data_IF_358411444250
#
_entry.id   IF_358411444250
#
_cell.length_a   1.000
_cell.length_b   1.000
_cell.length_c   1.000
_cell.angle_alpha   90.00
_cell.angle_beta   90.00
_cell.angle_gamma   90.00
#
_symmetry.space_group_name_H-M   'P 1'
#
loop_
_entity.id
_entity.type
_entity.pdbx_description
1 polymer ?
#
# COMPACT_ATOMS: atom_id res chain seq x y z
N UNK A 1 -7.60 -17.17 24.11
CA UNK A 1 -7.21 -16.87 23.01
C UNK A 1 -5.69 -15.82 23.35
N UNK A 2 -4.68 -15.93 23.19
CA UNK A 2 -3.76 -15.20 23.35
C UNK A 2 -2.88 -14.52 22.14
N UNK A 3 -2.79 -13.19 21.22
CA UNK A 3 -2.02 -13.26 20.74
C UNK A 3 -0.85 -13.35 20.40
N UNK A 4 0.14 -13.55 19.96
CA UNK A 4 1.85 -13.74 20.18
C UNK A 4 2.26 -12.57 18.72
N UNK A 5 3.37 -12.15 19.05
CA UNK A 5 3.57 -11.06 18.02
C UNK A 5 5.04 -10.80 17.57
N UNK A 6 5.33 -10.82 16.62
CA UNK A 6 6.27 -10.71 15.55
C UNK A 6 6.88 -9.63 15.24
N UNK A 7 8.62 -9.03 15.64
CA UNK A 7 8.33 -7.52 14.77
C UNK A 7 8.92 -7.62 13.56
N UNK A 8 8.51 -7.10 12.28
CA UNK A 8 9.08 -7.10 11.03
C UNK A 8 9.43 -6.16 10.39
N UNK A 9 10.77 -5.74 9.92
CA UNK A 9 11.09 -4.70 9.24
C UNK A 9 11.02 -4.63 7.85
N UNK A 10 10.37 -4.73 7.04
CA UNK A 10 10.54 -4.31 5.44
C UNK A 10 11.40 -3.64 5.19
N UNK A 11 12.42 -3.91 3.93
CA UNK A 11 12.96 -2.78 2.76
C UNK A 11 12.62 -2.75 1.90
N UNK A 12 12.28 -2.21 0.52
CA UNK A 12 11.66 -2.13 -0.32
C UNK A 12 12.88 -2.09 -1.71
N UNK A 13 12.58 -3.65 -2.32
CA UNK A 13 13.56 -3.88 -3.47
C UNK A 13 12.86 -3.17 -4.93
N UNK A 14 11.84 -2.88 -4.78
CA UNK A 14 10.88 -2.36 -5.63
C UNK A 14 10.62 -1.30 -5.34
N UNK A 15 9.92 -0.34 -5.97
CA UNK A 15 9.13 1.03 -6.23
C UNK A 15 7.83 0.57 -5.40
N UNK A 16 7.07 1.02 -4.14
CA UNK A 16 6.34 0.91 -4.13
C UNK A 16 5.28 1.79 -4.40
N UNK A 17 4.15 1.41 -5.12
CA UNK A 17 2.98 2.01 -5.36
C UNK A 17 1.38 2.19 -4.96
N UNK A 18 1.72 3.07 -4.56
CA UNK A 18 -0.50 3.37 -3.73
C UNK A 18 -1.45 3.30 -4.29
N UNK A 19 -2.39 3.04 -4.10
CA UNK A 19 -3.81 3.34 -4.23
C UNK A 19 -4.58 3.03 -3.01
N UNK A 20 -5.10 4.00 -2.72
CA UNK A 20 -5.69 4.23 -1.77
C UNK A 20 -7.43 3.86 -2.31
N UNK A 21 -8.23 3.31 -1.35
CA UNK A 21 -9.91 2.79 -1.89
C UNK A 21 -10.97 3.91 -1.87
N UNK A 22 -10.06 5.44 -1.16
CA UNK A 22 -10.89 7.03 -1.11
C UNK A 22 -11.77 7.19 -2.55
N UNK A 23 -10.95 7.21 -3.41
CA UNK A 23 -11.75 7.65 -4.89
C UNK A 23 -12.40 6.46 -5.51
N UNK A 24 -12.96 5.57 -4.70
CA UNK A 24 -14.37 4.58 -5.12
C UNK A 24 -15.39 5.20 -4.13
N UNK A 25 -15.19 6.23 -2.76
CA UNK A 25 -16.13 6.53 -2.25
C UNK A 25 -16.86 7.69 -3.40
N UNK A 26 -18.32 7.31 -3.75
CA UNK A 26 -18.58 8.95 -4.25
C UNK A 26 -18.86 9.79 -3.40
N UNK A 27 -19.09 9.83 -2.27
CA UNK A 27 -19.00 11.32 -1.26
C UNK A 27 -17.71 11.16 -0.58
N UNK A 28 -16.40 10.74 -0.85
CA UNK A 28 -15.50 11.41 -0.90
C UNK A 28 -15.18 12.69 -1.25
N UNK A 29 -14.47 13.93 -0.82
CA UNK A 29 -14.57 15.15 -1.33
C UNK A 29 -13.77 15.12 -2.39
N UNK A 30 -12.27 14.45 -2.63
CA UNK A 30 -11.69 14.34 -3.99
C UNK A 30 -12.26 13.88 -4.92
N UNK A 31 -13.05 12.38 -4.81
CA UNK A 31 -14.07 11.92 -6.16
C UNK A 31 -15.14 12.94 -6.01
N UNK A 32 -15.71 13.66 -5.24
CA UNK A 32 -16.95 14.51 -5.92
C UNK A 32 -15.91 15.58 -6.41
N UNK A 33 -15.03 16.64 -6.41
CA UNK A 33 -14.13 17.04 -7.23
C UNK A 33 -13.56 17.04 -8.87
N UNK A 34 -13.20 15.56 -8.87
CA UNK A 34 -12.60 14.91 -9.71
C UNK A 34 -14.31 14.72 -10.71
N UNK A 35 -15.32 14.13 -9.83
CA UNK A 35 -16.65 13.95 -10.64
C UNK A 35 -17.01 15.33 -11.36
N UNK A 36 -16.64 16.67 -10.64
CA UNK A 36 -17.30 18.29 -11.15
C UNK A 36 -16.53 18.51 -12.16
N UNK A 37 -14.92 18.24 -12.14
CA UNK A 37 -14.21 18.27 -13.30
C UNK A 37 -14.49 17.39 -14.76
N UNK A 38 -14.78 16.35 -14.32
CA UNK A 38 -14.55 15.45 -15.52
C UNK A 38 -16.25 15.19 -16.24
N UNK A 39 -17.08 16.09 -15.55
CA UNK A 39 -18.11 16.54 -15.77
C UNK A 39 -18.19 17.39 -17.35
N UNK A 40 -17.04 18.26 -17.08
CA UNK A 40 -17.09 19.41 -18.54
C UNK A 40 -16.75 18.97 -19.60
N UNK A 41 -17.70 19.10 -20.68
CA UNK A 41 -17.57 18.87 -21.76
C UNK A 41 -16.42 18.85 -22.53
N UNK A 42 -15.51 20.26 -22.27
CA UNK A 42 -14.20 20.57 -23.03
C UNK A 42 -13.41 20.94 -21.55
N UNK A 43 -12.86 20.20 -21.27
CA UNK A 43 -11.55 20.47 -20.22
C UNK A 43 -10.57 21.47 -20.66
N UNK A 44 -9.67 21.77 -19.83
CA UNK A 44 -8.50 22.79 -20.08
C UNK A 44 -7.44 21.96 -19.25
N UNK A 45 -5.98 22.28 -19.62
CA UNK A 45 -5.25 21.72 -19.27
C UNK A 45 -4.78 21.87 -18.22
N UNK A 46 -5.31 23.06 -17.66
CA UNK A 46 -5.39 23.24 -16.26
C UNK A 46 -6.61 22.38 -15.08
N UNK A 47 -7.65 21.94 -16.06
CA UNK A 47 -8.42 20.92 -15.47
C UNK A 47 -7.45 19.75 -15.01
N UNK A 48 -7.05 19.10 -16.32
CA UNK A 48 -6.34 17.98 -16.40
C UNK A 48 -5.17 17.28 -15.75
N UNK A 49 -4.43 18.95 -15.29
CA UNK A 49 -3.57 18.93 -14.05
C UNK A 49 -4.09 19.20 -12.85
N UNK A 50 -5.46 19.27 -12.43
CA UNK A 50 -6.49 19.69 -11.38
C UNK A 50 -6.70 18.11 -10.87
N UNK A 51 -7.14 17.33 -11.97
CA UNK A 51 -7.41 15.72 -11.67
C UNK A 51 -6.01 15.01 -11.54
N UNK A 52 -5.26 15.15 -12.23
CA UNK A 52 -3.38 14.87 -11.88
C UNK A 52 -3.39 14.82 -10.40
N UNK A 53 -3.04 16.34 -9.51
CA UNK A 53 -3.02 16.48 -8.43
C UNK A 53 -4.09 15.24 -7.53
N UNK A 54 -5.32 15.71 -7.65
CA UNK A 54 -6.74 14.99 -7.22
C UNK A 54 -6.19 13.35 -7.04
N UNK A 55 -6.04 12.88 -8.26
CA UNK A 55 -5.31 11.50 -8.29
C UNK A 55 -4.68 10.67 -7.23
N UNK A 56 -3.30 11.86 -7.38
CA UNK A 56 -2.10 11.59 -6.64
C UNK A 56 -2.65 11.62 -4.94
N UNK A 57 -3.54 12.50 -4.99
CA UNK A 57 -3.66 12.90 -3.29
C UNK A 57 -4.46 11.11 -2.51
N UNK A 58 -5.79 11.44 -3.44
CA UNK A 58 -6.44 10.45 -3.14
C UNK A 58 -6.27 9.45 -3.36
N UNK A 59 -5.11 8.89 -4.11
CA UNK A 59 -4.37 7.69 -4.53
C UNK A 59 -3.26 7.23 -3.13
N UNK A 60 -3.39 8.66 -2.37
CA UNK A 60 -2.07 7.69 -1.37
C UNK A 60 -2.82 7.77 0.23
N UNK A 61 -1.95 6.56 0.28
CA UNK A 61 -2.21 5.83 2.19
C UNK A 61 -1.89 7.11 3.01
N UNK A 62 -1.97 7.81 3.67
CA UNK A 62 -1.75 8.62 4.91
C UNK A 62 -2.45 8.84 6.05
N UNK A 63 -1.66 8.66 6.94
CA UNK A 63 -2.47 8.92 8.63
C UNK A 63 -2.10 10.11 8.95
N UNK A 64 -2.64 11.06 9.19
CA UNK A 64 -2.62 12.36 9.84
C UNK A 64 -1.95 13.46 9.34
N UNK A 65 -1.82 13.31 7.61
CA UNK A 65 -1.00 13.39 6.63
C UNK A 65 0.55 13.45 6.39
N UNK A 66 1.10 12.19 7.09
CA UNK A 66 2.26 11.29 6.73
C UNK A 66 1.73 10.22 6.04
N UNK A 67 2.79 9.95 5.16
CA UNK A 67 2.57 8.57 4.33
C UNK A 67 2.27 7.35 5.04
N UNK A 68 1.71 6.19 5.20
CA UNK A 68 1.56 5.27 5.63
C UNK A 68 0.76 3.91 4.71
N UNK A 69 1.09 2.77 5.16
CA UNK A 69 0.61 1.61 4.75
C UNK A 69 -0.67 1.31 5.75
N UNK A 70 -2.23 0.78 5.22
CA UNK A 70 -2.72 0.46 6.08
C UNK A 70 -2.80 -0.87 6.64
N UNK A 71 -3.09 -1.69 7.38
CA UNK A 71 -2.35 -3.01 8.52
C UNK A 71 -3.26 -4.14 6.49
N UNK A 72 -4.63 -3.67 6.92
CA UNK A 72 -5.28 -4.56 5.58
C UNK A 72 -4.75 -4.54 4.75
N UNK A 73 -4.13 -4.06 4.23
CA UNK A 73 -3.17 -4.12 2.82
C UNK A 73 -1.59 -5.01 2.90
N UNK A 74 -1.14 -4.88 4.09
CA UNK A 74 0.06 -6.18 4.20
C UNK A 74 -0.42 -7.37 4.71
N UNK A 75 -2.04 -7.39 5.68
CA UNK A 75 -3.18 -8.87 5.67
C UNK A 75 -3.00 -9.49 4.98
N UNK A 76 -3.46 -8.36 3.60
CA UNK A 76 -4.10 -9.03 2.58
C UNK A 76 -3.12 -9.38 1.14
N UNK A 77 -1.54 -8.83 1.26
CA UNK A 77 -0.86 -9.29 0.39
C UNK A 77 -0.53 -10.82 1.32
N UNK A 78 0.17 -10.82 2.35
CA UNK A 78 0.25 -12.26 3.36
C UNK A 78 -0.77 -12.85 2.80
N UNK A 79 -2.15 -13.03 2.82
CA UNK A 79 -2.82 -13.58 2.83
C UNK A 79 -2.85 -13.97 1.21
N UNK A 80 -2.48 -13.52 0.04
CA UNK A 80 -2.19 -13.82 -1.01
C UNK A 80 -0.75 -14.76 -1.36
N UNK A 81 -0.44 -14.42 -0.78
CA UNK A 81 1.27 -15.30 -0.68
C UNK A 81 1.40 -16.49 -0.20
N UNK A 82 0.11 -16.80 0.95
CA UNK A 82 0.16 -17.93 1.92
C UNK A 82 -1.59 -19.26 1.17
N UNK A 83 -1.32 -18.35 -0.22
CA UNK A 83 -2.25 -19.18 -0.94
C UNK A 83 -1.28 -20.53 -1.79
N UNK A 84 -0.25 -20.38 -1.92
CA UNK A 84 0.98 -21.23 -2.54
C UNK A 84 1.50 -22.63 -1.42
N UNK A 85 0.39 -22.28 -0.29
CA UNK A 85 0.39 -22.93 0.49
C UNK A 85 -1.02 -23.42 1.41
N UNK A 86 -1.71 -23.31 0.57
CA UNK A 86 -3.36 -23.33 0.75
C UNK A 86 -3.84 -23.02 2.48
N UNK A 87 -2.69 -21.92 2.85
CA UNK A 87 -2.93 -21.33 4.55
C UNK A 87 -3.86 -20.17 3.97
N UNK A 88 -4.26 -19.61 2.47
CA UNK A 88 -4.84 -18.42 3.27
C UNK A 88 -5.91 -17.87 4.00
N UNK A 89 -6.92 -18.99 4.48
CA UNK A 89 -7.97 -19.00 5.18
C UNK A 89 -7.20 -18.78 6.63
N UNK A 90 -6.64 -19.65 7.13
CA UNK A 90 -5.65 -19.68 8.40
C UNK A 90 -5.44 -18.22 8.44
N UNK A 91 -4.35 -17.53 7.63
CA UNK A 91 -3.72 -15.79 7.58
C UNK A 91 -4.88 -14.93 7.64
N UNK A 92 -6.32 -15.10 7.52
CA UNK A 92 -7.01 -13.86 7.48
C UNK A 92 -7.91 -14.75 8.89
N UNK A 93 -8.05 -15.76 9.53
CA UNK A 93 -8.69 -15.82 10.83
C UNK A 93 -6.94 -15.63 11.92
N UNK A 94 -6.12 -15.81 11.74
CA UNK A 94 -5.17 -15.50 12.59
C UNK A 94 -4.04 -14.43 12.31
N UNK A 95 -3.79 -13.65 11.18
CA UNK A 95 -2.91 -13.13 11.44
C UNK A 95 -3.44 -11.72 11.28
N UNK A 96 -3.00 -10.43 12.13
CA UNK A 96 -2.91 -9.02 11.67
C UNK A 96 -1.96 -8.35 12.47
N UNK A 97 -2.30 -6.90 11.36
CA UNK A 97 -1.28 -5.87 11.74
C UNK A 97 -2.41 -4.57 12.16
N UNK A 98 -2.19 -4.17 13.72
CA UNK A 98 -3.15 -3.81 14.44
C UNK A 98 -3.06 -1.94 13.94
N UNK A 99 -1.64 -1.88 13.62
CA UNK A 99 -1.35 0.23 12.85
C UNK A 99 -1.14 -0.42 11.62
N UNK A 100 -1.63 1.62 11.52
CA UNK A 100 -0.47 1.58 9.93
C UNK A 100 0.56 2.05 9.94
N UNK A 101 1.88 1.38 9.44
CA UNK A 101 3.14 1.64 9.98
C UNK A 101 3.13 2.96 8.86
N UNK A 102 3.74 4.13 9.73
CA UNK A 102 4.43 4.75 8.86
C UNK A 102 5.64 4.52 7.59
N UNK A 103 5.19 5.13 6.94
CA UNK A 103 6.29 5.05 5.63
C UNK A 103 7.63 5.83 5.65
N UNK A 104 9.08 5.23 5.83
CA UNK A 104 10.15 5.89 5.92
C UNK A 104 10.65 5.59 3.85
N UNK A 105 11.36 7.15 3.63
CA UNK A 105 11.62 6.74 2.23
C UNK A 105 12.48 8.22 2.06
N UNK A 106 13.23 8.14 1.57
CA UNK A 106 14.42 9.51 0.71
C UNK A 106 13.80 10.45 -0.40
N UNK A 107 13.09 11.53 0.01
CA UNK A 107 12.25 12.54 -0.10
C UNK A 107 12.00 13.49 0.66
N UNK A 108 10.65 14.53 0.13
CA UNK A 108 10.07 15.26 0.69
C UNK A 108 8.94 14.64 2.09
N UNK A 109 9.22 15.97 2.94
CA UNK A 109 8.20 15.28 4.24
C UNK A 109 6.76 16.04 4.08
N UNK A 110 6.87 17.06 3.45
CA UNK A 110 5.41 17.77 3.24
C UNK A 110 4.81 17.12 1.80
N UNK A 111 3.39 17.30 2.07
CA UNK A 111 2.70 16.21 0.64
C UNK A 111 2.60 17.59 -0.10
N UNK A 112 3.14 18.39 -0.14
CA UNK A 112 2.96 19.27 -1.62
C UNK A 112 4.34 19.21 -2.52
N UNK A 113 4.98 19.41 -1.90
CA UNK A 113 6.62 19.15 -2.24
C UNK A 113 6.60 17.49 -2.81
N UNK A 114 5.88 16.29 -2.07
CA UNK A 114 6.46 15.56 -1.98
C UNK A 114 5.45 15.07 -3.39
N UNK A 115 4.22 15.56 -3.71
CA UNK A 115 3.63 15.46 -5.23
C UNK A 115 4.36 16.36 -6.24
N UNK A 116 4.84 17.26 -6.13
CA UNK A 116 5.40 17.76 -6.69
C UNK A 116 6.90 17.54 -7.39
N UNK A 117 7.41 16.65 -6.83
CA UNK A 117 8.33 15.22 -7.26
C UNK A 117 7.91 14.14 -8.56
N UNK A 118 8.63 14.57 -9.02
CA UNK A 118 8.43 13.54 -10.37
C UNK A 118 9.29 12.03 -10.22
N UNK A 119 9.93 12.30 -8.94
CA UNK A 119 10.56 10.26 -8.57
C UNK A 119 8.69 10.21 -7.26
N UNK A 120 8.35 10.27 -7.09
CA UNK A 120 7.25 9.90 -6.44
C UNK A 120 5.57 10.23 -6.98
N UNK A 121 6.12 10.23 -8.30
CA UNK A 121 4.62 9.95 -9.50
C UNK A 121 4.91 8.86 -10.48
N UNK A 122 3.74 8.41 -10.55
CA UNK A 122 3.65 7.57 -12.11
C UNK A 122 2.09 7.82 -12.13
N UNK A 123 2.50 8.71 -13.89
CA UNK A 123 1.29 9.16 -14.63
C UNK A 123 1.44 8.17 -15.97
N UNK A 124 0.57 7.47 -16.13
CA UNK A 124 0.46 6.30 -17.07
C UNK A 124 -1.16 6.24 -17.72
N UNK A 125 -0.82 5.95 -19.19
CA UNK A 125 -2.38 5.53 -19.36
C UNK A 125 -3.00 4.15 -19.09
N UNK A 126 -4.20 4.73 -19.07
CA UNK A 126 -5.25 3.05 -18.67
C UNK A 126 -6.38 3.13 -19.97
N UNK A 127 -6.40 1.85 -19.52
CA UNK A 127 -8.14 1.22 -20.84
C UNK A 127 -9.23 1.47 -19.99
N UNK A 128 -9.84 2.06 -20.55
CA UNK A 128 -11.39 1.94 -20.13
C UNK A 128 -12.51 1.92 -21.82
N UNK A 129 -12.19 0.94 -21.74
CA UNK A 129 -13.27 0.41 -22.80
C UNK A 129 -11.94 0.62 -23.88
N UNK A 130 -12.50 1.13 -25.15
CA UNK A 130 -11.80 1.82 -26.87
C UNK A 130 -10.80 2.57 -26.23
N UNK A 131 -11.03 3.59 -25.26
CA UNK A 131 -9.80 4.70 -24.89
C UNK A 131 -9.25 4.49 -24.14
N UNK A 132 -8.11 5.49 -24.37
CA UNK A 132 -6.93 5.35 -23.24
C UNK A 132 -6.74 6.98 -21.63
N UNK A 133 -7.23 6.56 -21.14
CA UNK A 133 -7.05 8.16 -19.61
C UNK A 133 -5.92 8.01 -18.86
N UNK A 134 -5.35 9.07 -18.98
CA UNK A 134 -4.16 9.46 -18.38
C UNK A 134 -4.45 8.86 -16.72
N UNK A 135 -3.63 8.03 -15.45
CA UNK A 135 -4.05 8.38 -14.25
C UNK A 135 -2.67 8.79 -13.35
N UNK A 136 -2.71 9.04 -12.36
CA UNK A 136 -1.84 9.29 -11.55
C UNK A 136 -1.71 8.35 -10.18
N UNK A 137 -0.43 8.21 -9.71
CA UNK A 137 -0.66 7.57 -8.64
C UNK A 137 0.85 7.83 -7.57
N UNK A 138 0.52 8.29 -6.73
CA UNK A 138 1.79 8.14 -5.43
C UNK A 138 2.65 6.98 -5.55
N UNK A 139 3.75 7.05 -5.95
CA UNK A 139 4.74 6.01 -5.98
C UNK A 139 5.91 6.09 -5.71
N UNK A 140 6.75 5.12 -4.64
CA UNK A 140 7.71 5.62 -3.89
C UNK A 140 8.69 4.73 -3.61
N UNK A 141 9.97 5.29 -4.38
CA UNK A 141 11.15 4.79 -4.97
C UNK A 141 11.77 3.75 -4.13
N UNK A 142 12.86 2.72 -4.65
CA UNK A 142 12.87 1.62 -3.77
C UNK A 142 13.84 2.13 -2.49
N UNK A 143 13.97 1.45 -1.76
CA UNK A 143 15.11 1.41 -0.75
C UNK A 143 13.77 2.48 0.25
N UNK A 144 12.17 2.17 0.40
CA UNK A 144 11.11 2.85 1.22
C UNK A 144 11.28 1.39 2.21
N UNK A 145 11.13 1.79 3.32
CA UNK A 145 10.80 1.05 4.58
C UNK A 145 9.56 1.32 5.80
N UNK A 146 9.08 0.01 6.08
CA UNK A 146 8.30 0.01 7.30
C UNK A 146 8.71 -0.98 8.37
N UNK A 147 8.17 -0.82 9.87
CA UNK A 147 8.67 -1.24 10.60
C UNK A 147 7.45 -1.04 11.03
N UNK A 148 7.18 -2.56 11.72
CA UNK A 148 5.29 -2.79 12.41
C UNK A 148 5.51 -3.76 13.30
N UNK A 149 4.09 -4.10 14.34
CA UNK A 149 4.41 -5.40 15.01
C UNK A 149 2.88 -6.21 14.21
N UNK A 150 3.36 -7.67 14.08
CA UNK A 150 2.46 -8.26 13.05
C UNK A 150 1.87 -9.55 14.61
N UNK A 151 0.79 -9.80 14.68
CA UNK A 151 -0.23 -10.50 15.72
C UNK A 151 -0.29 -11.40 14.58
N UNK A 152 -0.36 -12.41 15.36
CA UNK A 152 -0.75 -14.07 15.05
C UNK A 152 -1.51 -14.63 16.00
N UNK A 153 -2.53 -15.62 15.73
CA UNK A 153 -2.93 -16.77 16.77
C UNK A 153 -1.76 -18.20 16.39
N UNK A 154 -1.42 -18.20 17.51
CA UNK A 154 -0.56 -19.54 17.71
C UNK A 154 -1.48 -21.13 17.68
N UNK A 155 -2.82 -20.99 17.33
CA UNK A 155 -3.39 -22.24 17.65
C UNK A 155 -4.06 -22.33 16.00
N UNK A 156 -3.28 -21.14 15.18
CA UNK A 156 -3.97 -21.15 14.03
C UNK A 156 -2.89 -21.38 12.82
N UNK A 157 -2.05 -20.25 13.50
CA UNK A 157 -0.62 -20.49 12.61
C UNK A 157 0.75 -20.29 13.44
N UNK A 158 1.44 -21.06 12.89
CA UNK A 158 3.28 -21.09 13.55
C UNK A 158 3.66 -20.25 13.67
N UNK A 159 4.82 -19.47 14.38
CA UNK A 159 5.49 -18.17 13.56
C UNK A 159 6.66 -18.70 12.15
N UNK A 160 6.75 -19.94 12.48
CA UNK A 160 7.29 -20.43 10.90
C UNK A 160 6.20 -20.12 9.89
N UNK A 161 5.50 -20.28 9.69
CA UNK A 161 4.89 -19.94 8.63
C UNK A 161 4.23 -17.79 8.34
N UNK A 162 4.24 -17.95 9.05
CA UNK A 162 4.14 -16.33 9.25
C UNK A 162 5.51 -15.59 8.83
N UNK A 163 6.48 -16.03 9.31
CA UNK A 163 7.69 -15.63 8.35
C UNK A 163 7.96 -15.98 7.35
N UNK A 164 7.33 -17.54 6.85
CA UNK A 164 7.82 -17.58 5.52
C UNK A 164 7.00 -17.15 4.25
N UNK A 165 5.51 -16.59 5.12
CA UNK A 165 4.48 -16.05 3.97
C UNK A 165 4.80 -14.44 3.96
N UNK A 166 5.72 -14.33 4.85
CA UNK A 166 6.05 -12.53 4.77
C UNK A 166 6.82 -12.66 3.65
N UNK A 167 8.46 -13.79 3.66
CA UNK A 167 9.97 -13.41 2.90
C UNK A 167 8.84 -13.62 1.20
N UNK A 168 8.13 -15.11 1.12
CA UNK A 168 7.04 -14.92 -0.32
C UNK A 168 6.42 -13.87 -0.51
N UNK A 169 5.58 -13.07 0.26
CA UNK A 169 5.11 -12.08 -0.06
C UNK A 169 5.70 -11.02 -0.85
N UNK A 170 7.29 -10.56 0.32
CA UNK A 170 8.35 -9.57 -0.37
C UNK A 170 8.84 -10.01 -1.95
N UNK A 171 9.45 -11.51 -2.20
CA UNK A 171 9.44 -11.61 -3.14
C UNK A 171 8.51 -12.64 -4.47
N UNK A 172 7.00 -12.40 -4.20
CA UNK A 172 6.46 -13.09 -5.09
C UNK A 172 5.12 -12.26 -5.34
N UNK A 173 4.90 -11.40 -4.71
CA UNK A 173 3.27 -10.64 -4.40
C UNK A 173 3.93 -9.47 -4.51
N UNK A 174 4.56 -8.74 -3.47
CA UNK A 174 4.62 -7.13 -3.41
C UNK A 174 3.67 -6.63 -2.72
N UNK A 175 3.74 -5.53 -1.83
CA UNK A 175 2.43 -4.67 -1.95
C UNK A 175 2.22 -3.61 -2.66
N UNK A 176 0.71 -3.18 -2.14
CA UNK A 176 0.41 -1.99 -2.82
C UNK A 176 -0.60 -2.46 -4.14
N UNK A 177 -0.63 -1.39 -4.98
CA UNK A 177 -0.69 -1.77 -6.57
C UNK A 177 0.00 -2.10 -7.90
N UNK A 178 -0.43 -3.46 -9.09
CA UNK A 178 0.31 -3.34 -10.08
C UNK A 178 1.67 -4.31 -9.59
N UNK A 179 1.27 -5.64 -8.43
CA UNK A 179 1.85 -6.61 -7.97
C UNK A 179 1.78 -7.53 -9.15
N UNK A 180 2.96 -8.06 -9.24
CA UNK A 180 4.08 -8.36 -8.45
C UNK A 180 4.98 -7.34 -8.82
N UNK A 181 4.93 -6.46 -9.83
CA UNK A 181 5.57 -5.57 -10.07
C UNK A 181 6.52 -4.45 -9.33
N UNK A 182 5.53 -3.71 -8.51
CA UNK A 182 5.65 -3.15 -7.55
C UNK A 182 5.64 -3.52 -6.36
N UNK A 183 6.10 -2.77 -5.33
CA UNK A 183 6.23 -2.82 -3.82
C UNK A 183 6.85 -4.30 -2.93
N UNK A 184 7.94 -4.70 -4.22
CA UNK A 184 8.92 -5.98 -3.65
C UNK A 184 9.58 -5.22 -2.47
N UNK A 185 9.72 -6.52 -1.78
CA UNK A 185 10.78 -6.22 -0.38
C UNK A 185 11.34 -7.04 -0.23
N UNK A 186 11.89 -6.88 1.02
CA UNK A 186 13.09 -7.40 2.05
C UNK A 186 12.60 -8.11 3.31
N UNK A 187 12.10 -9.17 4.29
CA UNK A 187 11.92 -9.05 5.04
C UNK A 187 12.93 -9.42 6.04
N UNK A 188 12.76 -8.67 7.28
CA UNK A 188 13.58 -8.78 8.51
C UNK A 188 12.43 -9.05 9.89
N UNK A 189 13.17 -10.49 10.51
CA UNK A 189 11.40 -10.47 10.87
C UNK A 189 12.24 -11.36 12.60
N UNK A 190 11.93 -10.65 13.64
CA UNK A 190 12.67 -10.86 15.05
C UNK A 190 11.27 -11.04 15.94
N UNK A 191 11.40 -12.56 16.63
CA UNK A 191 10.50 -12.74 17.73
C UNK A 191 10.99 -11.66 19.21
N UNK A 192 9.68 -11.25 19.54
CA UNK A 192 9.34 -10.48 21.11
C UNK A 192 9.36 -11.94 21.83
N UNK A 193 9.97 -12.00 22.60
CA UNK A 193 9.05 -12.90 24.12
C UNK A 193 8.68 -11.59 24.41
N UNK A 194 7.20 -11.80 24.73
CA UNK A 194 6.58 -11.49 25.83
C UNK A 194 7.45 -11.32 27.24
N UNK A 195 7.67 -10.18 27.44
CA UNK A 195 8.17 -9.47 29.03
C UNK A 195 6.56 -10.08 29.93
N UNK A 196 7.15 -10.84 30.93
CA UNK A 196 5.84 -11.12 31.66
C UNK A 196 5.35 -10.26 32.67
#
# INVERSE_FOLDING_TARGET
>A
MTYESLTVELTGTAPLLMRSARLVDPLDPISREIAAITRKRARTDADIARIDELEWTGGLWARSGVPCVPGEAIEAMVAEAAKLRRASKAVRAGFLVPEAPLLVYDGPQDLGDLRCDPRFRLRVPVSIGPRKIMRTRPRFPAGWRLSFEAHFLPDVLNPGDVREFLNLAGHRIGLGDWRPRFGRFDAQITARHSLA
#
